data_IF_753124509730
#
_entry.id   IF_753124509730
#
_cell.length_a   1.000
_cell.length_b   1.000
_cell.length_c   1.000
_cell.angle_alpha   90.00
_cell.angle_beta   90.00
_cell.angle_gamma   90.00
#
_symmetry.space_group_name_H-M   'P 1'
#
loop_
_entity.id
_entity.type
_entity.pdbx_description
1 polymer ?
#
# COMPACT_ATOMS: atom_id res chain seq x y z
N UNK A 1 24.51 -4.40 3.81
CA UNK A 1 23.92 -5.02 3.71
C UNK A 1 22.53 -5.13 3.84
N UNK A 2 20.97 -5.03 3.37
CA UNK A 2 20.17 -5.06 3.73
C UNK A 2 18.81 -4.53 2.56
N UNK A 3 19.50 -4.32 1.14
CA UNK A 3 18.54 -4.38 0.34
C UNK A 3 17.27 -5.07 -0.35
N UNK A 4 18.03 -6.98 -0.04
CA UNK A 4 17.31 -8.19 -0.53
C UNK A 4 16.15 -8.37 0.75
N UNK A 5 16.38 -8.12 1.63
CA UNK A 5 15.13 -8.10 2.78
C UNK A 5 14.29 -7.09 2.30
N UNK A 6 14.05 -5.77 2.22
CA UNK A 6 13.20 -4.99 1.94
C UNK A 6 12.65 -5.34 0.73
N UNK A 7 13.24 -6.00 -0.69
CA UNK A 7 11.82 -6.39 -1.94
C UNK A 7 11.36 -7.58 -1.28
N UNK A 8 11.94 -8.52 -0.67
CA UNK A 8 11.01 -10.03 -0.95
C UNK A 8 9.70 -9.42 0.25
N UNK A 9 10.09 -8.72 1.36
CA UNK A 9 8.92 -8.39 2.12
C UNK A 9 7.69 -7.30 1.22
N UNK A 10 8.22 -6.68 0.58
CA UNK A 10 7.65 -5.46 -0.46
C UNK A 10 6.74 -6.93 -1.71
N UNK A 11 7.51 -7.43 -2.01
CA UNK A 11 6.78 -8.54 -2.95
C UNK A 11 5.86 -9.43 -2.28
N UNK A 12 5.68 -9.76 -1.24
CA UNK A 12 4.62 -10.42 -0.46
C UNK A 12 3.49 -9.50 0.07
N UNK A 13 3.87 -8.15 0.38
CA UNK A 13 2.70 -7.13 0.49
C UNK A 13 2.31 -6.38 -0.57
N UNK A 14 2.76 -6.58 -1.64
CA UNK A 14 2.14 -6.00 -2.88
C UNK A 14 1.32 -6.79 -3.29
N UNK A 15 1.41 -8.28 -3.20
CA UNK A 15 0.47 -9.37 -3.51
C UNK A 15 -1.10 -8.97 -2.60
N UNK A 16 -0.81 -9.31 -1.56
CA UNK A 16 -1.90 -8.80 -0.49
C UNK A 16 -2.34 -7.89 -0.56
N UNK A 17 -2.08 -6.49 -1.13
CA UNK A 17 -2.75 -5.39 -1.68
C UNK A 17 -3.57 -5.26 -2.78
N UNK A 18 -2.74 -6.00 -4.00
CA UNK A 18 -3.13 -6.24 -4.86
C UNK A 18 -4.45 -7.47 -5.38
N UNK A 19 -3.93 -8.45 -4.12
CA UNK A 19 -5.62 -9.03 -3.72
C UNK A 19 -6.94 -8.45 -3.44
N UNK A 20 -7.01 -7.74 -2.25
CA UNK A 20 -7.58 -6.76 -1.63
C UNK A 20 -8.24 -5.91 -2.54
N UNK A 21 -7.22 -4.77 -3.16
CA UNK A 21 -7.21 -4.13 -3.98
C UNK A 21 -6.74 -3.79 -5.19
N UNK A 22 -7.68 -4.73 -5.96
CA UNK A 22 -7.22 -4.99 -7.79
C UNK A 22 -7.22 -4.10 -8.72
N UNK A 23 -7.49 -2.67 -8.10
CA UNK A 23 -7.76 -1.71 -9.31
C UNK A 23 -6.35 -0.72 -8.83
N UNK A 24 -5.81 -1.12 -7.90
CA UNK A 24 -4.26 -0.49 -7.56
C UNK A 24 -3.26 -1.02 -8.58
N UNK A 25 -2.71 -0.09 -9.68
CA UNK A 25 -1.48 -0.58 -10.45
C UNK A 25 -0.52 -1.12 -9.63
N UNK A 26 0.49 -1.68 -10.29
CA UNK A 26 1.75 -1.87 -9.88
C UNK A 26 2.68 -0.56 -9.31
N UNK A 27 2.42 0.90 -10.05
CA UNK A 27 2.90 1.74 -10.24
C UNK A 27 2.39 2.12 -8.77
N UNK A 28 1.13 2.78 -8.28
CA UNK A 28 1.02 3.41 -7.74
C UNK A 28 0.91 2.38 -6.65
N UNK A 29 1.14 0.87 -6.15
CA UNK A 29 1.43 0.13 -4.96
C UNK A 29 3.24 0.94 -4.86
N UNK A 30 4.00 0.87 -6.11
CA UNK A 30 5.51 1.79 -5.83
C UNK A 30 5.61 2.83 -5.01
N UNK A 31 4.73 3.88 -5.35
CA UNK A 31 4.46 4.99 -4.95
C UNK A 31 4.11 4.70 -3.40
N UNK A 32 3.19 4.11 -3.32
CA UNK A 32 2.62 3.45 -1.21
C UNK A 32 3.92 3.40 -1.03
N UNK A 33 4.80 2.22 -1.37
CA UNK A 33 6.26 1.90 -0.96
C UNK A 33 7.02 2.84 -0.59
N UNK A 34 6.97 4.00 -1.28
CA UNK A 34 7.50 5.61 -0.69
C UNK A 34 7.39 6.40 0.05
N UNK A 35 5.51 6.14 0.30
CA UNK A 35 4.93 7.54 0.76
C UNK A 35 3.15 5.89 1.30
N UNK A 36 3.56 5.52 2.75
CA UNK A 36 2.11 5.36 2.62
C UNK A 36 0.86 5.95 2.96
N UNK A 37 1.19 7.54 3.10
CA UNK A 37 -0.31 8.02 3.22
C UNK A 37 -1.02 8.52 1.18
N UNK A 38 0.05 7.81 -0.04
CA UNK A 38 -0.78 7.84 -1.05
C UNK A 38 -1.38 6.45 -1.46
N UNK A 39 -1.23 5.66 -0.41
CA UNK A 39 -2.39 4.71 -0.57
C UNK A 39 -3.54 5.09 -0.39
N UNK A 40 -3.86 5.92 1.17
CA UNK A 40 -5.30 6.00 1.62
C UNK A 40 -5.46 7.34 0.64
N UNK A 41 -4.96 8.19 -0.57
CA UNK A 41 -5.40 9.17 -1.54
C UNK A 41 -6.23 8.16 -2.71
N UNK A 42 -5.58 6.90 -3.11
CA UNK A 42 -5.51 6.21 -4.19
C UNK A 42 -7.36 5.04 -3.58
N UNK A 43 -7.58 4.80 -2.63
CA UNK A 43 -7.97 4.30 -1.94
C UNK A 43 -9.74 5.37 -1.71
N UNK A 44 -9.32 6.15 -1.25
CA UNK A 44 -10.05 7.19 -2.01
C UNK A 44 -11.12 7.82 -3.43
N UNK A 45 -9.73 7.58 -4.21
CA UNK A 45 -9.96 7.97 -5.52
C UNK A 45 -10.56 6.40 -6.46
N UNK A 46 -10.42 5.53 -6.08
CA UNK A 46 -10.32 4.29 -6.99
C UNK A 46 -11.67 3.71 -6.32
N UNK A 47 -11.69 3.72 -5.15
CA UNK A 47 -13.11 2.93 -4.63
C UNK A 47 -13.99 3.40 -3.65
N UNK A 48 -13.99 4.88 -3.68
CA UNK A 48 -14.58 5.50 -2.52
C UNK A 48 -14.71 5.17 -1.50
N UNK A 49 -13.59 4.80 -1.04
CA UNK A 49 -13.77 4.56 0.27
C UNK A 49 -13.29 5.98 1.30
N UNK A 50 -14.56 5.73 2.61
CA UNK A 50 -14.31 6.74 3.59
C UNK A 50 -12.90 7.37 4.00
N UNK A 51 -12.06 8.72 4.23
CA UNK A 51 -11.12 9.18 4.57
C UNK A 51 -10.88 7.97 5.36
N UNK A 52 -11.47 7.82 6.79
CA UNK A 52 -11.14 7.63 8.05
C UNK A 52 -10.66 5.68 7.99
N UNK A 53 -11.50 5.40 7.24
CA UNK A 53 -10.58 3.58 6.55
C UNK A 53 -10.17 3.51 5.76
N UNK A 54 -9.79 4.95 4.71
CA UNK A 54 -8.94 4.83 3.72
C UNK A 54 -7.35 5.11 4.64
N UNK A 55 -7.81 5.76 5.56
CA UNK A 55 -6.32 6.08 6.52
C UNK A 55 -6.12 4.99 7.16
N UNK A 56 -6.85 4.44 7.95
CA UNK A 56 -6.74 3.11 8.69
C UNK A 56 -5.39 2.09 7.78
N UNK A 57 -6.19 2.06 6.51
CA UNK A 57 -5.55 1.00 5.84
C UNK A 57 -4.01 1.96 5.20
N UNK A 58 -3.66 3.18 5.20
CA UNK A 58 -2.57 3.18 5.20
C UNK A 58 -1.73 3.38 6.35
N UNK A 59 -2.32 3.46 7.75
CA UNK A 59 -1.71 3.18 9.35
C UNK A 59 -1.35 2.01 9.17
N UNK A 60 -2.37 0.77 9.00
CA UNK A 60 -2.00 -0.31 8.75
C UNK A 60 -0.69 -0.93 7.88
N UNK A 61 -0.66 -0.06 6.90
CA UNK A 61 0.59 -0.84 5.65
C UNK A 61 1.61 0.20 6.25
N UNK A 62 1.56 1.37 7.39
CA UNK A 62 2.92 2.28 7.67
C UNK A 62 3.49 0.66 8.68
N UNK A 63 2.54 0.64 9.51
CA UNK A 63 3.23 -0.32 10.52
C UNK A 63 3.56 -1.02 10.39
N UNK A 64 3.09 -2.57 9.28
CA UNK A 64 3.61 -3.46 8.70
C UNK A 64 5.00 -3.29 7.51
N UNK A 65 5.44 -1.99 7.65
CA UNK A 65 6.37 -1.83 6.23
C UNK A 65 7.67 -0.89 7.09
N UNK A 66 6.93 -0.26 8.56
CA UNK A 66 8.88 -0.10 9.34
C UNK A 66 9.08 -1.16 10.43
#
# INVERSE_FOLDING_TARGET
MNKHIAEGKWEQFKATIKKKYAKLTDDELLEVKANSQKLAGYLQAKYGLAKDEAEKEAKDFKEKFQ
#
